data_IF_425677620347
#
_entry.id   IF_425677620347
#
_cell.length_a   1.000
_cell.length_b   1.000
_cell.length_c   1.000
_cell.angle_alpha   90.00
_cell.angle_beta   90.00
_cell.angle_gamma   90.00
#
_symmetry.space_group_name_H-M   'P 1'
#
loop_
_entity.id
_entity.type
_entity.pdbx_description
1 polymer ?
#
# COMPACT_ATOMS: atom_id res chain seq x y z
N UNK A 1 39.67 60.12 -30.98
CA UNK A 1 39.83 60.74 -32.26
C UNK A 1 39.67 62.09 -31.45
N UNK A 2 38.56 62.50 -30.76
CA UNK A 2 37.89 63.85 -30.35
C UNK A 2 38.74 64.29 -29.41
N UNK A 3 39.39 63.54 -28.32
CA UNK A 3 40.32 64.28 -27.17
C UNK A 3 41.98 64.89 -28.13
N UNK A 4 42.25 63.71 -29.54
CA UNK A 4 43.39 64.15 -30.22
C UNK A 4 43.03 65.55 -30.63
N UNK A 5 41.98 65.61 -31.47
CA UNK A 5 41.60 66.97 -31.80
C UNK A 5 41.06 68.16 -31.07
N UNK A 6 41.34 67.87 -29.88
CA UNK A 6 40.80 69.13 -29.16
C UNK A 6 39.60 69.09 -28.91
N UNK A 7 38.41 68.10 -29.23
CA UNK A 7 36.73 68.38 -29.25
C UNK A 7 36.59 68.11 -27.90
N UNK A 8 37.20 67.39 -27.16
CA UNK A 8 37.12 66.69 -26.01
C UNK A 8 38.30 66.58 -24.93
N UNK A 9 37.70 66.59 -23.60
CA UNK A 9 38.98 66.78 -22.48
C UNK A 9 39.16 65.70 -22.36
N UNK A 10 40.30 64.86 -21.74
CA UNK A 10 40.55 63.55 -21.08
C UNK A 10 39.70 63.56 -20.10
N UNK A 11 38.90 64.45 -19.05
CA UNK A 11 38.13 64.38 -18.19
C UNK A 11 36.74 64.33 -18.49
N UNK A 12 36.23 64.17 -20.20
CA UNK A 12 35.49 64.30 -20.29
C UNK A 12 34.86 62.83 -21.26
N UNK A 13 35.90 62.24 -21.11
CA UNK A 13 36.47 61.05 -21.68
C UNK A 13 35.95 59.64 -20.52
N UNK A 14 36.89 60.25 -19.40
CA UNK A 14 36.66 59.43 -18.47
C UNK A 14 35.04 59.63 -17.46
N UNK A 15 34.92 60.57 -17.77
CA UNK A 15 33.29 60.66 -17.22
C UNK A 15 32.40 60.31 -17.96
N UNK A 16 32.58 59.93 -18.91
CA UNK A 16 31.44 59.26 -20.61
C UNK A 16 31.51 57.97 -20.34
N UNK A 17 32.62 57.64 -19.93
CA UNK A 17 33.31 55.86 -19.80
C UNK A 17 32.71 55.45 -18.11
N UNK A 18 33.05 56.26 -17.07
CA UNK A 18 32.04 56.12 -15.82
C UNK A 18 30.06 56.23 -15.88
N UNK A 19 29.45 56.98 -16.68
CA UNK A 19 28.29 57.02 -17.06
C UNK A 19 28.24 55.59 -17.61
N UNK A 20 28.80 55.73 -18.60
CA UNK A 20 28.67 54.00 -19.59
C UNK A 20 28.54 52.86 -18.33
N UNK A 21 29.33 52.69 -17.78
CA UNK A 21 29.46 51.95 -16.09
C UNK A 21 27.87 52.03 -15.53
N UNK A 22 27.86 52.77 -15.28
CA UNK A 22 26.57 53.44 -14.18
C UNK A 22 25.47 53.00 -14.98
N UNK A 23 25.01 53.05 -16.31
CA UNK A 23 24.20 52.57 -16.70
C UNK A 23 24.11 51.35 -17.07
N UNK A 24 24.89 50.28 -17.35
CA UNK A 24 25.12 49.03 -17.17
C UNK A 24 24.93 48.09 -16.17
N UNK A 25 24.71 48.51 -14.93
CA UNK A 25 24.96 47.89 -13.70
C UNK A 25 23.11 47.51 -13.51
N UNK A 26 21.99 49.03 -13.66
CA UNK A 26 20.57 49.02 -13.45
C UNK A 26 20.88 47.83 -14.54
N UNK A 27 20.87 47.93 -15.65
CA UNK A 27 20.37 47.12 -17.05
C UNK A 27 20.51 45.19 -16.22
N UNK A 28 21.60 44.97 -16.08
CA UNK A 28 22.06 43.84 -15.63
C UNK A 28 21.39 43.23 -14.28
N UNK A 29 21.13 44.29 -13.16
CA UNK A 29 20.06 43.92 -12.57
C UNK A 29 18.30 44.06 -12.26
N UNK A 30 18.10 44.20 -13.65
CA UNK A 30 17.07 44.32 -14.07
C UNK A 30 17.37 42.85 -14.58
N UNK A 31 17.43 41.99 -15.19
CA UNK A 31 17.92 40.85 -15.94
C UNK A 31 17.94 40.02 -14.92
N UNK A 32 18.52 39.99 -13.71
CA UNK A 32 18.30 39.34 -12.03
C UNK A 32 16.92 39.24 -11.83
N UNK A 33 16.55 40.87 -11.37
CA UNK A 33 14.99 40.56 -10.74
C UNK A 33 14.65 39.96 -11.54
N UNK A 34 14.16 39.85 -13.16
CA UNK A 34 12.96 39.41 -13.49
C UNK A 34 13.05 37.86 -13.41
N UNK A 35 14.42 37.24 -13.73
CA UNK A 35 14.36 35.80 -12.80
C UNK A 35 14.21 35.50 -11.99
N UNK A 36 14.59 36.20 -10.65
CA UNK A 36 14.02 36.43 -9.11
C UNK A 36 12.14 35.98 -9.05
N UNK A 37 11.65 37.44 -9.94
CA UNK A 37 10.66 37.13 -9.94
C UNK A 37 9.35 35.36 -10.73
N UNK A 38 10.05 35.28 -11.67
CA UNK A 38 10.09 34.26 -12.40
C UNK A 38 10.29 33.06 -11.09
N UNK A 39 11.05 33.00 -10.89
CA UNK A 39 11.42 32.36 -9.83
C UNK A 39 10.32 32.02 -8.46
N UNK A 40 10.32 32.93 -7.94
CA UNK A 40 9.05 33.51 -6.71
C UNK A 40 8.08 32.59 -7.66
N UNK A 41 7.58 33.62 -8.66
CA UNK A 41 6.29 33.15 -8.95
C UNK A 41 5.83 31.36 -9.18
N UNK A 42 7.18 31.11 -9.98
CA UNK A 42 6.80 29.43 -9.75
C UNK A 42 6.69 28.63 -8.35
N UNK A 43 7.56 29.27 -7.36
CA UNK A 43 7.70 28.76 -5.91
C UNK A 43 6.08 28.84 -5.77
N UNK A 44 5.83 30.15 -5.66
CA UNK A 44 4.46 30.24 -5.28
C UNK A 44 3.41 29.38 -5.55
N UNK A 45 3.08 29.51 -6.94
CA UNK A 45 2.47 28.67 -7.43
C UNK A 45 2.26 27.25 -7.47
N UNK A 46 3.41 26.55 -6.60
CA UNK A 46 3.79 25.13 -6.37
C UNK A 46 3.24 24.63 -5.04
N UNK A 47 3.81 25.97 -4.38
CA UNK A 47 2.94 26.03 -2.78
C UNK A 47 1.47 26.19 -2.35
N UNK A 48 1.29 27.08 -3.35
CA UNK A 48 -0.03 27.36 -3.51
C UNK A 48 -0.89 26.13 -3.94
N UNK A 49 -0.46 25.84 -5.20
CA UNK A 49 -1.12 24.15 -5.79
C UNK A 49 -0.94 23.37 -4.80
N UNK A 50 0.21 22.76 -3.73
CA UNK A 50 -0.39 21.98 -2.37
C UNK A 50 -0.98 22.36 -1.64
N UNK A 51 -0.97 23.77 -0.88
CA UNK A 51 -1.71 24.14 -0.14
C UNK A 51 -3.29 24.28 -0.26
N UNK A 52 -3.69 24.62 -1.70
CA UNK A 52 -5.30 24.34 -1.96
C UNK A 52 -5.61 23.09 -2.46
N UNK A 53 -4.69 21.87 -2.58
CA UNK A 53 -5.00 20.98 -2.96
C UNK A 53 -6.06 20.13 -1.83
N UNK A 54 -7.11 19.08 -2.52
CA UNK A 54 -8.59 19.24 -1.52
C UNK A 54 -7.85 17.30 -1.80
N UNK A 55 -8.03 17.15 -0.76
CA UNK A 55 -7.85 15.14 -0.42
C UNK A 55 -8.85 14.86 -2.01
N UNK A 56 -8.93 13.72 -2.33
CA UNK A 56 -9.69 13.39 -3.14
C UNK A 56 -10.99 12.49 -2.33
N UNK A 57 -10.06 11.63 -1.20
CA UNK A 57 -11.25 11.06 -0.16
C UNK A 57 -12.00 12.28 0.90
N UNK A 58 -12.93 12.38 1.16
CA UNK A 58 -12.88 13.81 1.89
C UNK A 58 -13.29 12.98 3.57
N UNK A 59 -13.31 13.56 4.45
CA UNK A 59 -13.93 13.08 5.99
C UNK A 59 -14.62 13.33 5.62
N UNK A 60 -16.15 12.24 6.47
CA UNK A 60 -17.54 12.72 6.66
C UNK A 60 -16.98 13.62 7.45
N UNK A 61 -18.50 14.96 7.22
CA UNK A 61 -18.43 16.09 8.19
C UNK A 61 -19.43 15.51 9.74
N UNK A 62 -20.03 14.56 9.67
CA UNK A 62 -20.59 13.57 10.65
C UNK A 62 -20.48 12.33 10.79
N UNK A 63 -19.19 11.70 11.34
CA UNK A 63 -18.84 10.03 11.08
C UNK A 63 -19.81 9.57 11.63
N UNK A 64 -20.33 8.37 11.40
CA UNK A 64 -20.99 7.35 12.32
C UNK A 64 -19.70 6.70 13.18
N UNK A 65 -20.35 6.90 14.19
CA UNK A 65 -19.63 6.54 15.50
C UNK A 65 -19.57 4.91 15.70
N UNK A 66 -18.73 3.98 15.28
CA UNK A 66 -18.57 2.52 15.50
C UNK A 66 -17.97 2.23 16.69
N UNK A 67 -18.66 2.14 17.92
CA UNK A 67 -17.95 1.82 18.99
C UNK A 67 -17.26 0.43 19.20
N UNK A 68 -17.24 -1.01 17.81
CA UNK A 68 -16.82 -2.36 17.90
C UNK A 68 -16.71 -2.21 16.44
N UNK A 69 -15.35 -2.43 15.90
CA UNK A 69 -15.10 -3.14 14.71
C UNK A 69 -15.35 -4.88 14.77
N UNK A 70 -16.06 -5.69 14.42
CA UNK A 70 -16.40 -6.67 14.20
C UNK A 70 -15.65 -7.53 13.13
N UNK A 71 -15.88 -7.08 11.52
CA UNK A 71 -14.94 -7.05 10.95
C UNK A 71 -16.15 -8.02 9.69
N UNK A 72 -16.77 -7.74 9.71
CA UNK A 72 -18.04 -8.27 8.28
C UNK A 72 -17.93 -6.67 7.72
N UNK A 73 -17.91 -7.64 5.96
CA UNK A 73 -17.56 -7.06 5.02
C UNK A 73 -18.57 -7.40 3.92
N UNK A 74 -19.08 -6.36 3.15
CA UNK A 74 -19.73 -6.50 2.01
C UNK A 74 -19.81 -5.39 0.83
N UNK A 75 -19.00 -6.44 -0.12
CA UNK A 75 -18.86 -5.34 -1.59
C UNK A 75 -20.62 -5.34 -2.16
N UNK A 76 -21.08 -4.01 -2.74
CA UNK A 76 -22.44 -4.27 -3.75
C UNK A 76 -21.98 -3.66 -4.86
N UNK A 77 -21.88 -4.11 -5.99
CA UNK A 77 -21.97 -4.32 -7.28
C UNK A 77 -21.06 -3.05 -7.61
N UNK A 78 -19.85 -2.88 -6.84
CA UNK A 78 -18.53 -2.03 -6.72
C UNK A 78 -18.21 -1.90 -7.65
N UNK A 79 -17.57 -1.00 -8.36
CA UNK A 79 -16.94 -0.58 -9.24
C UNK A 79 -16.24 0.85 -8.83
N UNK A 80 -15.02 0.72 -9.52
CA UNK A 80 -13.87 2.06 -9.57
C UNK A 80 -13.22 2.23 -10.57
N UNK A 81 -12.95 3.42 -11.29
CA UNK A 81 -12.51 4.03 -12.70
C UNK A 81 -11.59 4.76 -11.98
N UNK A 82 -10.33 4.80 -12.18
CA UNK A 82 -9.16 5.83 -12.81
C UNK A 82 -8.45 6.22 -13.49
N UNK A 83 -8.43 7.60 -14.20
CA UNK A 83 -7.70 8.00 -15.46
C UNK A 83 -8.79 7.43 -16.69
N UNK A 84 -10.09 7.23 -16.33
CA UNK A 84 -10.58 6.79 -17.38
C UNK A 84 -10.57 5.57 -17.88
N UNK A 85 -10.11 4.36 -16.94
CA UNK A 85 -10.13 3.20 -17.06
C UNK A 85 -10.84 2.53 -16.18
N UNK A 86 -11.23 1.19 -16.30
CA UNK A 86 -12.35 0.72 -15.60
C UNK A 86 -11.36 0.06 -14.79
N UNK A 87 -10.84 -0.18 -13.74
CA UNK A 87 -9.73 -0.79 -12.71
C UNK A 87 -11.00 -1.88 -12.26
N UNK A 88 -11.79 -2.07 -11.40
CA UNK A 88 -13.06 -2.57 -10.58
C UNK A 88 -14.68 -2.78 -11.99
N UNK A 89 -15.39 -3.64 -11.58
CA UNK A 89 -16.55 -3.98 -12.65
C UNK A 89 -17.23 -4.72 -11.76
N UNK A 90 -18.28 -4.44 -11.11
CA UNK A 90 -18.96 -4.90 -10.79
C UNK A 90 -18.98 -5.84 -9.41
N UNK A 91 -18.29 -5.60 -9.02
CA UNK A 91 -17.70 -6.79 -7.93
C UNK A 91 -18.81 -6.76 -6.78
N UNK A 92 -19.29 -7.96 -6.30
CA UNK A 92 -20.10 -7.95 -5.52
C UNK A 92 -19.55 -9.16 -4.54
N UNK A 93 -19.30 -9.42 -3.33
CA UNK A 93 -19.49 -10.68 -2.19
C UNK A 93 -19.44 -10.01 -0.76
N UNK A 94 -19.48 -10.83 0.21
CA UNK A 94 -19.95 -10.79 1.21
C UNK A 94 -18.63 -11.95 2.48
N UNK A 95 -17.93 -11.07 3.49
CA UNK A 95 -16.99 -12.12 4.18
C UNK A 95 -17.84 -11.97 6.04
N UNK A 96 -18.30 -13.33 6.45
CA UNK A 96 -18.36 -12.76 8.00
C UNK A 96 -17.30 -12.76 8.76
N UNK A 97 -17.48 -12.12 10.15
CA UNK A 97 -16.78 -11.72 10.89
C UNK A 97 -15.95 -13.49 11.35
N UNK A 98 -14.23 -13.12 11.59
CA UNK A 98 -13.14 -14.38 11.23
C UNK A 98 -13.32 -15.37 10.04
N UNK A 99 -13.82 -14.99 8.96
CA UNK A 99 -13.46 -15.62 8.02
C UNK A 99 -12.72 -15.18 6.86
N UNK A 100 -11.31 -16.22 6.63
CA UNK A 100 -10.14 -15.75 5.29
C UNK A 100 -10.77 -16.06 4.05
N UNK A 101 -10.45 -15.18 3.70
CA UNK A 101 -11.05 -15.01 1.98
C UNK A 101 -9.74 -14.83 1.62
N UNK A 102 -8.90 -16.05 0.17
CA UNK A 102 -8.40 -15.38 -0.73
C UNK A 102 -8.57 -14.91 -1.60
N UNK A 103 -7.74 -14.00 -2.67
CA UNK A 103 -7.88 -13.33 -3.83
C UNK A 103 -6.75 -13.85 -4.12
N UNK A 104 -6.94 -14.55 -5.40
CA UNK A 104 -6.22 -15.01 -6.63
C UNK A 104 -6.34 -14.31 -7.92
N UNK A 105 -5.62 -14.04 -8.82
CA UNK A 105 -5.74 -13.81 -10.15
C UNK A 105 -4.21 -12.90 -10.91
N UNK A 106 -4.31 -12.46 -12.19
CA UNK A 106 -3.20 -11.75 -12.66
C UNK A 106 -2.54 -10.81 -12.08
N UNK A 107 -1.64 -10.49 -12.51
CA UNK A 107 -1.29 -9.07 -12.10
C UNK A 107 -1.56 -7.99 -13.05
N UNK A 108 -2.47 -6.95 -12.22
CA UNK A 108 -3.58 -6.32 -12.78
C UNK A 108 -5.20 -6.16 -12.61
N UNK A 109 -4.62 -7.66 -12.24
CA UNK A 109 -7.06 -7.81 -12.00
C UNK A 109 -7.08 -7.03 -11.07
N UNK A 110 -7.02 -6.27 -10.46
CA UNK A 110 -7.63 -5.32 -9.53
C UNK A 110 -7.59 -5.76 -8.34
N UNK A 111 -6.76 -6.96 -7.20
CA UNK A 111 -6.77 -7.54 -6.10
C UNK A 111 -6.41 -6.29 -5.49
N UNK A 112 -5.10 -5.76 -5.67
CA UNK A 112 -4.77 -4.20 -4.50
C UNK A 112 -5.90 -3.39 -4.53
N UNK A 113 -6.56 -3.11 -5.13
CA UNK A 113 -7.55 -2.28 -5.93
C UNK A 113 -8.91 -2.67 -4.92
N UNK A 114 -9.24 -3.55 -4.64
CA UNK A 114 -9.90 -4.43 -3.83
C UNK A 114 -10.08 -3.99 -2.06
N UNK A 115 -8.55 -3.89 -1.63
CA UNK A 115 -7.75 -3.93 -0.55
C UNK A 115 -7.87 -2.33 -0.17
N UNK A 116 -7.59 -1.25 -1.05
CA UNK A 116 -7.40 -0.12 -1.18
C UNK A 116 -8.97 0.49 -1.40
N UNK A 117 -10.08 -0.37 -1.42
CA UNK A 117 -11.08 0.45 -1.61
C UNK A 117 -12.11 -0.04 0.07
N UNK A 118 -11.53 -1.45 0.34
CA UNK A 118 -11.87 -1.36 1.86
C UNK A 118 -11.49 -0.39 2.82
N UNK A 119 -9.98 0.14 2.58
CA UNK A 119 -8.98 1.05 3.58
C UNK A 119 -10.10 2.42 3.26
N UNK A 120 -10.37 2.65 2.24
CA UNK A 120 -10.79 4.02 1.68
C UNK A 120 -9.71 4.85 1.16
N UNK A 121 -8.82 4.43 0.38
CA UNK A 121 -7.55 5.27 0.11
C UNK A 121 -8.66 5.96 -1.30
N UNK A 122 -9.39 5.29 -2.10
CA UNK A 122 -9.86 5.74 -2.89
C UNK A 122 -11.45 5.32 -2.24
N UNK A 123 -12.29 6.27 -3.41
CA UNK A 123 -13.82 6.11 -2.76
C UNK A 123 -13.92 5.48 -4.27
N UNK A 124 -15.24 4.46 -4.08
CA UNK A 124 -15.77 3.76 -4.80
C UNK A 124 -16.69 4.44 -6.04
N UNK A 125 -16.57 4.50 -7.91
CA UNK A 125 -17.69 5.46 -8.51
C UNK A 125 -18.68 4.99 -8.62
N UNK A 126 -18.88 3.39 -8.63
CA UNK A 126 -20.39 3.16 -8.05
C UNK A 126 -20.66 1.91 -7.19
N UNK A 127 -21.65 1.93 -6.71
CA UNK A 127 -21.66 0.48 -5.54
C UNK A 127 -21.72 0.97 -4.25
N UNK A 128 -21.41 -0.14 -3.20
CA UNK A 128 -21.26 0.51 -1.70
C UNK A 128 -20.14 -0.38 -1.34
N UNK A 129 -19.02 -0.57 -0.14
CA UNK A 129 -18.47 -0.94 0.50
C UNK A 129 -18.78 -1.23 2.37
N UNK A 130 -18.75 -1.70 2.40
CA UNK A 130 -19.56 -1.52 4.11
C UNK A 130 -19.33 -2.72 5.03
N UNK A 131 -18.18 -2.37 5.90
CA UNK A 131 -17.91 -2.53 7.11
C UNK A 131 -19.03 -2.66 7.84
N UNK A 132 -19.30 -3.69 8.81
CA UNK A 132 -20.59 -3.94 9.96
C UNK A 132 -22.06 -3.23 9.18
N UNK A 133 -22.11 -3.64 8.25
CA UNK A 133 -23.35 -2.81 7.87
C UNK A 133 -22.77 -1.44 7.67
N UNK A 134 -22.32 -0.67 7.80
CA UNK A 134 -21.74 0.39 7.62
C UNK A 134 -21.23 1.18 6.55
N UNK A 135 -21.53 1.92 5.15
CA UNK A 135 -20.95 2.05 4.32
C UNK A 135 -19.54 2.90 4.91
N UNK A 136 -18.16 2.49 4.27
CA UNK A 136 -17.23 2.98 4.66
C UNK A 136 -16.87 4.24 4.19
N UNK A 137 -17.59 4.88 3.97
CA UNK A 137 -17.84 6.74 3.00
C UNK A 137 -18.37 7.09 4.82
N UNK A 138 -19.24 6.62 5.63
CA UNK A 138 -19.34 7.20 6.24
C UNK A 138 -18.97 7.12 7.94
N UNK A 139 -18.23 6.32 7.84
CA UNK A 139 -16.64 5.97 8.81
C UNK A 139 -16.08 7.22 9.09
N UNK A 140 -15.62 7.14 10.28
CA UNK A 140 -14.62 7.83 10.39
C UNK A 140 -12.87 7.59 10.01
N UNK A 141 -12.21 7.72 9.36
CA UNK A 141 -11.35 7.63 8.69
C UNK A 141 -10.34 6.98 9.40
N UNK A 142 -9.79 7.48 10.28
CA UNK A 142 -9.01 7.22 11.84
C UNK A 142 -9.45 5.97 12.32
N UNK A 143 -10.39 5.87 12.90
CA UNK A 143 -11.39 4.63 13.20
C UNK A 143 -11.32 3.29 12.35
N UNK A 144 -11.66 3.59 11.19
CA UNK A 144 -11.76 2.24 9.82
C UNK A 144 -10.37 2.00 9.94
N UNK A 145 -9.52 2.63 9.43
CA UNK A 145 -8.31 2.37 9.19
C UNK A 145 -6.95 1.79 10.64
N UNK A 146 -7.27 2.85 12.19
CA UNK A 146 -7.04 1.88 13.15
C UNK A 146 -7.59 0.35 13.45
N UNK A 147 -9.00 -0.12 12.59
CA UNK A 147 -9.25 -1.13 12.67
C UNK A 147 -8.41 -2.55 11.64
N UNK A 148 -7.96 -1.99 10.50
CA UNK A 148 -7.51 -2.91 9.43
C UNK A 148 -5.84 -2.60 10.07
N UNK A 149 -5.41 -3.66 9.78
CA UNK A 149 -3.64 -4.06 9.89
C UNK A 149 -3.80 -4.66 8.29
N UNK A 150 -2.54 -3.78 8.05
CA UNK A 150 -2.01 -4.45 6.61
C UNK A 150 -0.70 -4.78 6.52
N UNK A 151 -0.37 -5.84 6.02
CA UNK A 151 1.64 -6.26 5.54
C UNK A 151 1.21 -6.21 4.31
N UNK A 152 1.96 -5.61 3.86
CA UNK A 152 2.14 -4.82 2.09
C UNK A 152 3.16 -5.95 1.39
N UNK A 153 2.95 -6.17 0.27
CA UNK A 153 3.77 -6.59 -0.42
C UNK A 153 5.25 -6.15 -0.59
N UNK A 154 5.45 -4.27 -1.10
CA UNK A 154 6.60 -3.93 -0.83
C UNK A 154 6.69 -3.10 0.60
N UNK A 155 7.44 -3.94 1.41
CA UNK A 155 7.67 -3.65 2.74
C UNK A 155 8.71 -2.33 3.12
N UNK A 156 7.92 -1.27 3.38
CA UNK A 156 8.51 0.02 3.99
C UNK A 156 8.94 -0.03 5.43
N UNK A 157 10.49 -0.27 5.73
CA UNK A 157 10.82 -0.14 7.24
C UNK A 157 11.57 1.08 7.32
N UNK A 158 11.22 1.72 8.63
CA UNK A 158 11.63 3.05 8.00
C UNK A 158 13.39 3.14 9.00
N UNK A 159 14.10 4.14 8.90
CA UNK A 159 15.26 4.50 9.74
C UNK A 159 15.24 4.33 10.94
N UNK A 160 14.89 3.20 12.09
CA UNK A 160 14.83 3.06 13.12
C UNK A 160 15.51 2.05 13.73
N UNK A 161 15.09 1.70 14.83
CA UNK A 161 14.72 -0.02 15.84
C UNK A 161 13.91 -0.48 15.27
N UNK A 162 14.11 -2.39 15.27
CA UNK A 162 13.55 -3.38 15.25
C UNK A 162 11.78 -2.95 15.96
N UNK A 163 12.34 -3.04 17.28
CA UNK A 163 11.04 -2.36 18.21
C UNK A 163 10.48 -1.10 17.67
N UNK A 164 11.19 -0.06 17.07
CA UNK A 164 10.26 1.00 16.54
C UNK A 164 9.69 1.03 15.34
N UNK A 165 9.99 -0.19 14.14
CA UNK A 165 9.30 -0.29 13.35
C UNK A 165 8.56 -1.18 13.79
N UNK A 166 8.03 -2.39 14.70
CA UNK A 166 7.56 -2.95 14.77
C UNK A 166 6.33 -1.72 15.37
N UNK A 167 6.75 -1.48 16.66
CA UNK A 167 5.84 -0.68 17.55
C UNK A 167 5.33 0.46 16.87
N UNK A 168 5.57 1.19 15.24
CA UNK A 168 5.08 1.84 14.44
C UNK A 168 3.40 2.16 14.59
N UNK A 169 2.52 1.47 14.44
CA UNK A 169 1.12 1.40 14.25
C UNK A 169 0.31 1.65 15.68
N UNK A 170 0.86 1.33 16.87
CA UNK A 170 1.04 1.79 18.23
C UNK A 170 1.97 1.93 18.89
N UNK A 171 2.91 3.39 19.24
CA UNK A 171 4.20 3.44 19.73
C UNK A 171 3.79 3.21 21.29
N UNK A 172 3.06 3.49 22.14
CA UNK A 172 2.44 3.23 23.35
C UNK A 172 2.34 1.70 24.13
N UNK A 173 2.42 0.87 22.81
CA UNK A 173 2.70 -0.49 23.61
C UNK A 173 3.72 -0.93 24.13
N UNK A 174 3.61 -2.28 25.23
CA UNK A 174 4.15 -2.58 26.06
C UNK A 174 5.37 -3.45 25.18
N UNK A 175 7.01 -3.15 25.46
CA UNK A 175 7.83 -4.28 24.63
C UNK A 175 7.17 -6.01 24.92
N UNK A 176 6.77 -6.19 25.85
CA UNK A 176 6.35 -7.67 26.02
C UNK A 176 5.16 -7.70 24.59
N UNK A 177 4.02 -6.75 24.57
CA UNK A 177 3.28 -7.55 23.17
C UNK A 177 4.33 -6.90 22.11
N UNK A 178 4.89 -6.51 21.63
CA UNK A 178 6.72 -6.13 20.67
C UNK A 178 6.75 -7.68 20.34
N UNK A 179 7.59 -8.22 21.39
CA UNK A 179 7.90 -9.61 21.23
C UNK A 179 6.40 -10.55 20.93
N UNK A 180 5.78 -10.53 21.48
CA UNK A 180 4.52 -11.74 21.45
C UNK A 180 3.87 -11.39 19.79
N UNK A 181 3.62 -10.51 19.35
CA UNK A 181 3.49 -10.03 17.74
C UNK A 181 4.63 -10.40 17.20
N UNK A 182 5.76 -10.49 17.42
CA UNK A 182 6.91 -10.97 16.91
C UNK A 182 7.04 -12.39 16.44
N UNK A 183 6.60 -13.36 17.74
CA UNK A 183 6.75 -14.31 17.91
C UNK A 183 5.52 -15.05 16.90
N UNK A 184 4.81 -14.48 16.95
CA UNK A 184 3.48 -14.35 15.70
C UNK A 184 3.61 -14.54 14.44
N UNK A 185 4.74 -13.35 13.89
CA UNK A 185 5.19 -13.16 12.62
C UNK A 185 6.13 -14.19 12.29
N UNK A 186 6.96 -15.21 13.18
CA UNK A 186 8.26 -15.95 13.08
C UNK A 186 9.13 -15.18 13.01
N UNK A 187 9.25 -14.17 13.79
CA UNK A 187 10.43 -12.70 13.38
C UNK A 187 11.35 -12.46 15.28
N UNK A 188 10.51 -12.95 15.74
CA UNK A 188 11.10 -13.25 17.09
C UNK A 188 13.10 -13.70 16.99
N UNK A 189 12.75 -14.98 16.38
CA UNK A 189 13.94 -16.14 16.48
C UNK A 189 15.34 -15.15 15.82
N UNK A 190 14.85 -14.43 14.38
CA UNK A 190 16.11 -14.19 13.81
C UNK A 190 16.55 -12.55 14.72
N UNK A 191 15.86 -12.40 15.11
CA UNK A 191 15.55 -10.80 16.15
C UNK A 191 17.00 -11.45 16.80
N UNK A 192 16.88 -11.81 17.82
CA UNK A 192 17.28 -12.29 18.88
C UNK A 192 19.06 -12.36 18.30
N UNK A 193 19.24 -13.05 17.09
CA UNK A 193 20.34 -13.28 16.62
C UNK A 193 20.79 -12.19 15.90
N UNK A 194 20.25 -11.42 15.51
CA UNK A 194 21.15 -10.02 15.33
C UNK A 194 21.76 -9.49 16.36
N UNK A 195 23.25 -8.53 16.34
CA UNK A 195 23.93 -8.18 17.32
C UNK A 195 23.58 -7.38 18.60
N UNK A 196 21.99 -6.46 18.61
CA UNK A 196 21.38 -5.67 19.29
C UNK A 196 20.35 -5.97 19.54
N UNK A 197 19.44 -7.11 18.81
CA UNK A 197 18.34 -8.02 19.20
C UNK A 197 17.31 -6.69 18.01
N UNK A 198 16.17 -6.73 19.66
CA UNK A 198 14.94 -5.75 19.02
C UNK A 198 15.72 -4.03 18.78
N UNK A 199 16.78 -3.49 19.77
CA UNK A 199 17.68 -2.79 19.92
C UNK A 199 18.16 -2.54 18.38
N UNK A 200 18.69 -3.12 17.43
CA UNK A 200 19.05 -3.12 15.85
C UNK A 200 18.59 -2.13 15.23
N UNK A 201 19.43 -1.22 14.67
CA UNK A 201 18.98 0.02 13.64
C UNK A 201 19.11 -0.50 12.54
N UNK A 202 17.50 -0.17 11.58
CA UNK A 202 17.75 -0.60 10.20
C UNK A 202 17.59 0.55 9.63
N UNK A 203 18.60 0.76 8.29
CA UNK A 203 18.94 1.32 7.93
C UNK A 203 17.72 1.68 6.55
N UNK A 204 17.12 2.82 6.10
CA UNK A 204 16.24 2.74 4.95
C UNK A 204 15.77 1.91 3.96
N UNK A 205 14.42 1.85 4.16
CA UNK A 205 13.83 0.83 3.12
C UNK A 205 14.69 -0.89 3.81
N UNK A 206 14.77 -1.09 5.08
CA UNK A 206 15.53 -2.04 5.92
C UNK A 206 16.93 -3.04 4.86
N UNK A 207 17.76 -1.80 5.02
CA UNK A 207 19.03 -2.07 4.47
C UNK A 207 19.69 -3.08 5.94
N UNK A 208 20.11 -3.95 5.39
CA UNK A 208 20.41 -5.25 6.04
C UNK A 208 19.57 -6.66 6.50
N UNK A 209 18.44 -6.58 6.38
CA UNK A 209 17.66 -7.31 6.11
C UNK A 209 17.30 -8.28 5.08
N UNK A 210 17.11 -9.43 4.99
CA UNK A 210 16.38 -10.39 3.91
C UNK A 210 14.77 -9.80 3.66
N UNK A 211 14.14 -10.15 2.01
CA UNK A 211 13.20 -9.82 1.84
C UNK A 211 12.17 -10.59 2.62
N UNK A 212 12.13 -11.82 3.13
CA UNK A 212 11.46 -12.49 4.38
C UNK A 212 11.72 -12.19 5.44
N UNK A 213 12.88 -11.47 6.16
CA UNK A 213 12.90 -11.02 7.58
C UNK A 213 11.83 -9.58 7.69
N UNK A 214 11.77 -8.99 6.60
CA UNK A 214 11.42 -7.50 6.25
C UNK A 214 9.52 -7.72 6.28
N UNK A 215 9.25 -8.72 5.68
CA UNK A 215 7.92 -9.32 5.51
C UNK A 215 7.37 -9.09 7.15
N UNK A 216 8.06 -9.86 8.03
CA UNK A 216 7.43 -10.66 8.84
C UNK A 216 7.66 -9.64 9.91
N UNK A 217 8.46 -8.73 9.83
CA UNK A 217 8.59 -7.45 10.65
C UNK A 217 7.65 -6.86 10.21
N UNK A 218 6.90 -6.70 8.82
CA UNK A 218 5.73 -5.76 8.33
C UNK A 218 4.27 -6.70 9.11
N UNK A 219 4.38 -8.13 8.70
CA UNK A 219 3.58 -8.98 9.56
C UNK A 219 3.12 -8.67 11.05
N UNK A 220 4.10 -8.40 11.77
CA UNK A 220 4.35 -8.10 13.04
C UNK A 220 4.11 -7.18 13.63
N UNK A 221 4.08 -5.86 12.50
CA UNK A 221 3.45 -4.32 13.08
C UNK A 221 1.76 -4.24 12.79
N UNK A 222 1.76 -5.24 11.45
CA UNK A 222 0.30 -5.11 11.17
C UNK A 222 -0.85 -5.90 12.46
N UNK A 223 0.14 -7.15 12.69
CA UNK A 223 -0.96 -7.72 14.09
C UNK A 223 -1.18 -6.86 15.49
N UNK A 224 0.07 -6.24 15.63
CA UNK A 224 0.87 -5.28 16.69
C UNK A 224 -0.81 -4.46 16.90
N UNK A 225 -1.72 -3.67 16.10
CA UNK A 225 -3.07 -3.31 16.28
C UNK A 225 -4.09 -4.03 16.78
N UNK A 226 -4.13 -5.38 16.66
CA UNK A 226 -4.74 -5.70 16.90
C UNK A 226 -6.11 -5.81 16.28
N UNK A 227 -6.00 -5.76 14.86
CA UNK A 227 -7.42 -5.13 13.66
C UNK A 227 -8.36 -6.10 13.80
N UNK A 228 -9.59 -5.81 13.95
CA UNK A 228 -10.92 -6.50 13.01
C UNK A 228 -10.34 -7.22 11.61
N UNK A 229 -10.06 -6.53 11.06
CA UNK A 229 -9.87 -7.06 10.05
C UNK A 229 -7.88 -6.89 9.44
N UNK A 230 -7.26 -7.98 9.04
CA UNK A 230 -6.19 -8.15 8.31
C UNK A 230 -5.69 -8.56 6.99
N UNK A 231 -5.08 -7.99 6.65
CA UNK A 231 -4.89 -7.70 5.36
C UNK A 231 -3.60 -7.94 4.70
N UNK A 232 -3.30 -9.29 4.36
CA UNK A 232 -2.00 -9.87 3.66
C UNK A 232 -1.75 -9.90 2.48
N UNK A 233 -1.21 -8.78 1.93
CA UNK A 233 -0.34 -8.76 0.58
C UNK A 233 0.33 -9.87 -0.09
N UNK A 234 1.02 -10.93 -0.60
CA UNK A 234 1.80 -11.33 -0.72
C UNK A 234 2.73 -11.34 0.40
N UNK A 235 2.57 -11.55 1.65
CA UNK A 235 3.63 -11.07 2.59
C UNK A 235 4.54 -12.58 2.96
N UNK A 236 3.92 -13.43 2.15
CA UNK A 236 4.21 -15.18 2.32
C UNK A 236 5.82 -15.34 1.09
N UNK A 237 5.46 -14.91 0.15
CA UNK A 237 6.12 -15.12 -1.12
C UNK A 237 7.69 -15.13 -0.94
N UNK A 238 8.36 -14.54 0.00
CA UNK A 238 9.88 -14.11 0.51
C UNK A 238 10.08 -15.26 1.85
N UNK A 239 9.33 -16.10 2.70
CA UNK A 239 9.91 -16.98 3.08
C UNK A 239 9.62 -18.35 2.53
N UNK A 240 10.57 -19.44 3.23
CA UNK A 240 9.90 -20.87 3.19
C UNK A 240 8.83 -21.17 3.38
N UNK A 241 8.70 -22.63 2.96
CA UNK A 241 7.11 -23.45 3.46
C UNK A 241 7.18 -23.40 4.84
N UNK A 242 8.21 -23.86 5.24
CA UNK A 242 7.89 -24.08 6.55
C UNK A 242 7.85 -23.25 7.52
N UNK A 243 8.11 -21.74 7.52
CA UNK A 243 7.71 -20.86 7.70
C UNK A 243 6.15 -19.89 7.44
N UNK A 244 5.78 -20.18 6.07
CA UNK A 244 4.67 -19.67 5.65
C UNK A 244 3.70 -21.05 6.70
N UNK A 245 3.46 -22.13 7.02
CA UNK A 245 2.51 -22.84 7.79
C UNK A 245 2.77 -22.29 8.96
N UNK A 246 4.08 -21.79 10.00
CA UNK A 246 4.15 -21.70 11.13
C UNK A 246 3.19 -20.27 11.17
N UNK A 247 3.15 -19.39 9.89
CA UNK A 247 2.26 -18.24 10.64
C UNK A 247 1.18 -18.56 10.08
N UNK A 248 0.78 -19.27 9.12
CA UNK A 248 -0.58 -19.60 9.29
C UNK A 248 -1.42 -20.48 10.00
N UNK A 249 -0.34 -21.47 10.81
CA UNK A 249 -1.12 -22.04 12.05
C UNK A 249 -1.31 -20.41 13.19
N UNK A 250 -0.41 -19.96 13.40
CA UNK A 250 -0.72 -18.61 14.05
C UNK A 250 -1.78 -17.70 14.06
N UNK A 251 -2.19 -17.25 12.63
CA UNK A 251 -3.48 -16.63 12.62
C UNK A 251 -4.56 -17.57 12.46
N UNK A 252 -4.60 -18.48 12.51
CA UNK A 252 -5.41 -19.49 13.01
C UNK A 252 -5.61 -19.49 13.84
N UNK A 253 -4.66 -19.46 15.13
CA UNK A 253 -4.84 -19.51 16.88
C UNK A 253 -5.34 -17.82 16.88
N UNK A 254 -5.51 -17.00 15.92
CA UNK A 254 -6.22 -15.80 16.51
C UNK A 254 -7.56 -15.77 16.30
N UNK A 255 -7.92 -16.64 15.12
CA UNK A 255 -9.46 -17.28 14.53
C UNK A 255 -10.22 -16.26 14.68
N UNK A 256 -11.21 -16.99 14.91
CA UNK A 256 -12.43 -16.40 15.04
C UNK A 256 -12.81 -14.26 15.28
N UNK A 257 -11.86 -13.86 15.47
CA UNK A 257 -11.94 -13.00 16.42
C UNK A 257 -11.37 -11.51 14.99
N UNK A 258 -10.60 -11.98 14.03
CA UNK A 258 -9.89 -10.96 13.16
C UNK A 258 -10.53 -12.01 11.55
N UNK A 259 -11.16 -11.05 10.67
CA UNK A 259 -11.70 -11.24 9.44
C UNK A 259 -9.92 -11.19 8.47
N UNK A 260 -9.49 -12.17 7.64
CA UNK A 260 -8.49 -12.12 7.13
C UNK A 260 -8.74 -11.91 5.58
N UNK A 261 -7.63 -11.15 4.94
CA UNK A 261 -7.65 -11.40 3.33
C UNK A 261 -6.05 -11.54 3.00
N UNK A 262 -6.28 -12.52 2.84
CA UNK A 262 -5.29 -13.28 1.56
C UNK A 262 -4.88 -13.10 0.10
N UNK A 263 -4.19 -11.98 -0.20
CA UNK A 263 -3.75 -12.12 -1.80
C UNK A 263 -2.59 -12.61 -1.88
N UNK A 264 -2.45 -13.98 -2.84
CA UNK A 264 -1.01 -14.62 -3.02
C UNK A 264 -1.61 -15.32 -4.47
N UNK A 265 0.01 -15.41 -4.95
CA UNK A 265 -0.15 -15.64 -6.68
C UNK A 265 0.00 -17.44 -6.17
N UNK A 266 0.54 -18.03 -5.14
CA UNK A 266 0.89 -19.42 -4.31
C UNK A 266 -0.80 -20.10 -3.93
N UNK A 267 -1.50 -20.70 -4.54
CA UNK A 267 -2.38 -21.97 -4.11
C UNK A 267 -2.30 -22.12 -2.70
N UNK A 268 -1.30 -22.55 -2.49
CA UNK A 268 -0.84 -23.18 -1.03
C UNK A 268 -1.29 -22.38 0.27
N UNK A 269 -1.09 -20.76 0.02
CA UNK A 269 -1.02 -19.72 0.85
C UNK A 269 -2.68 -19.77 0.60
N UNK A 270 -3.68 -20.20 0.11
CA UNK A 270 -5.01 -19.78 -0.39
C UNK A 270 -6.09 -20.94 -0.13
N UNK A 271 -5.50 -22.36 -0.07
CA UNK A 271 -6.24 -23.57 0.16
C UNK A 271 -6.87 -23.67 1.23
N UNK A 272 -6.90 -23.18 2.66
CA UNK A 272 -7.52 -23.38 3.74
C UNK A 272 -8.27 -22.08 3.43
N UNK A 273 -8.57 -21.30 2.91
CA UNK A 273 -9.27 -20.22 2.79
C UNK A 273 -10.66 -20.93 3.23
N UNK A 274 -11.71 -19.71 3.88
CA UNK A 274 -12.89 -20.31 3.63
C UNK A 274 -13.88 -19.50 2.39
N UNK A 275 -12.82 -18.67 1.86
CA UNK A 275 -13.61 -18.50 0.08
C UNK A 275 -12.27 -17.68 -0.44
N UNK A 276 -12.54 -18.24 -1.77
CA UNK A 276 -10.94 -17.85 -2.15
C UNK A 276 -12.01 -16.79 -3.62
N UNK A 277 -11.65 -15.91 -4.09
CA UNK A 277 -11.95 -14.87 -5.04
C UNK A 277 -10.85 -14.82 -5.85
N UNK A 278 -11.22 -15.48 -6.99
CA UNK A 278 -10.55 -15.45 -8.73
C UNK A 278 -11.02 -14.57 -9.66
N UNK A 279 -10.21 -13.74 -9.49
CA UNK A 279 -10.52 -11.89 -10.06
C UNK A 279 -9.54 -12.48 -11.83
N UNK A 280 -10.21 -11.08 -12.46
CA UNK A 280 -9.66 -11.19 -14.02
C UNK A 280 -10.25 -9.92 -14.35
N UNK A 281 -9.62 -8.76 -14.87
CA UNK A 281 -9.69 -7.92 -15.30
C UNK A 281 -10.58 -7.04 -14.49
N UNK A 282 -10.88 -6.51 -13.35
CA UNK A 282 -11.47 -6.41 -12.65
C UNK A 282 -12.39 -6.70 -11.84
N UNK A 283 -12.77 -7.94 -12.52
CA UNK A 283 -13.93 -9.01 -12.36
C UNK A 283 -13.77 -9.74 -11.49
N UNK A 284 -14.93 -10.60 -10.50
CA UNK A 284 -14.75 -11.52 -10.05
C UNK A 284 -15.39 -12.48 -11.02
N UNK A 285 -14.30 -14.01 -11.80
CA UNK A 285 -14.44 -14.64 -12.70
C UNK A 285 -14.94 -16.03 -11.96
N UNK A 286 -14.53 -16.32 -10.30
CA UNK A 286 -14.51 -17.52 -9.65
C UNK A 286 -14.78 -17.07 -8.48
N UNK A 287 -16.31 -18.13 -7.67
CA UNK A 287 -15.81 -18.10 -6.03
C UNK A 287 -16.48 -19.47 -5.44
N UNK A 288 -15.77 -19.41 -4.39
CA UNK A 288 -16.41 -20.55 -3.96
C UNK A 288 -14.86 -21.17 -2.85
N UNK A 289 -14.88 -22.50 -2.24
CA UNK A 289 -13.90 -22.73 -1.34
C UNK A 289 -12.95 -23.54 -2.27
N UNK A 290 -11.55 -23.92 -1.84
CA UNK A 290 -10.58 -25.00 -2.63
C UNK A 290 -11.49 -25.93 -3.40
N UNK A 291 -12.38 -26.41 -2.58
CA UNK A 291 -12.85 -27.74 -3.73
C UNK A 291 -14.07 -27.89 -4.43
N UNK A 292 -14.65 -26.79 -4.23
CA UNK A 292 -15.59 -26.09 -4.95
C UNK A 292 -14.65 -25.67 -6.54
N UNK A 293 -14.01 -24.88 -6.54
CA UNK A 293 -13.31 -24.35 -7.15
C UNK A 293 -12.62 -25.42 -8.14
N UNK A 294 -11.91 -26.58 -7.62
CA UNK A 294 -11.36 -27.55 -8.02
C UNK A 294 -12.49 -28.34 -8.97
N UNK A 295 -13.44 -28.57 -8.42
CA UNK A 295 -14.42 -29.40 -8.78
C UNK A 295 -15.08 -28.55 -10.28
N UNK A 296 -15.36 -27.25 -10.16
CA UNK A 296 -15.31 -26.35 -11.43
C UNK A 296 -15.27 -26.40 -12.58
N UNK A 297 -13.78 -27.09 -12.69
CA UNK A 297 -12.66 -26.92 -13.38
C UNK A 297 -12.45 -25.68 -14.14
N UNK A 298 -12.77 -24.50 -13.33
CA UNK A 298 -12.23 -23.25 -14.19
C UNK A 298 -10.56 -22.24 -13.79
N UNK A 299 -10.60 -21.71 -14.16
CA UNK A 299 -9.23 -20.35 -13.98
C UNK A 299 -8.40 -21.40 -12.43
N UNK A 300 -9.17 -21.41 -11.68
CA UNK A 300 -8.66 -21.55 -10.75
C UNK A 300 -7.72 -22.76 -10.58
N UNK A 301 -8.73 -24.33 -10.53
CA UNK A 301 -7.97 -24.97 -11.22
C UNK A 301 -7.16 -25.74 -12.25
N UNK A 302 -7.35 -24.88 -13.19
CA UNK A 302 -5.95 -24.95 -14.06
C UNK A 302 -4.36 -24.00 -13.59
N UNK A 303 -5.02 -23.29 -12.65
CA UNK A 303 -3.80 -22.41 -11.75
C UNK A 303 -3.59 -23.54 -11.05
N UNK A 304 -3.96 -24.13 -10.29
CA UNK A 304 -3.58 -25.33 -9.29
C UNK A 304 -3.07 -26.67 -9.98
N UNK A 305 -3.25 -27.02 -11.43
CA UNK A 305 -2.82 -28.14 -11.71
C UNK A 305 -1.29 -27.65 -12.38
N UNK A 306 -1.14 -26.22 -12.82
CA UNK A 306 0.20 -25.81 -13.11
C UNK A 306 1.00 -25.53 -12.11
N UNK A 307 0.58 -25.38 -10.87
CA UNK A 307 1.30 -25.52 -9.84
C UNK A 307 1.73 -26.74 -8.71
N UNK A 308 0.86 -27.48 -9.46
CA UNK A 308 1.14 -29.04 -8.74
C UNK A 308 0.60 -30.21 -9.75
N UNK A 309 1.83 -30.07 -10.74
CA UNK A 309 1.25 -31.43 -11.97
C UNK A 309 0.91 -32.83 -11.48
N UNK A 310 1.15 -33.06 -10.61
CA UNK A 310 1.19 -34.64 -9.81
C UNK A 310 -0.06 -34.90 -9.55
N UNK A 311 -0.85 -33.81 -9.04
CA UNK A 311 -2.52 -33.86 -8.95
C UNK A 311 -3.39 -34.16 -9.89
N UNK A 312 -3.06 -33.85 -11.53
CA UNK A 312 -3.63 -33.59 -12.29
C UNK A 312 -3.96 -34.91 -12.48
N UNK A 313 -5.67 -35.48 -12.39
CA UNK A 313 -6.70 -36.54 -12.42
C UNK A 313 -5.82 -37.11 -13.57
N UNK A 314 -5.55 -38.49 -13.43
CA UNK A 314 -5.23 -39.45 -14.24
C UNK A 314 -6.31 -39.70 -15.67
N UNK A 315 -7.43 -39.54 -15.28
CA UNK A 315 -8.68 -39.75 -16.28
C UNK A 315 -9.10 -38.09 -16.97
N UNK A 316 -8.33 -38.47 -18.41
CA UNK A 316 -8.21 -37.94 -19.32
C UNK A 316 -9.55 -36.55 -19.65
N UNK A 317 -9.53 -35.43 -19.01
CA UNK A 317 -9.84 -34.08 -19.50
C UNK A 317 -8.72 -33.37 -19.62
N UNK A 318 -9.16 -32.78 -21.05
CA UNK A 318 -8.06 -31.98 -21.74
C UNK A 318 -7.99 -30.61 -21.23
N UNK A 319 -7.23 -29.99 -20.08
CA UNK A 319 -7.55 -28.74 -19.73
C UNK A 319 -7.29 -27.91 -21.21
N UNK A 320 -8.18 -27.37 -21.26
CA UNK A 320 -8.26 -26.64 -22.58
C UNK A 320 -7.32 -25.31 -22.33
N UNK A 321 -6.08 -25.02 -22.63
CA UNK A 321 -5.16 -23.99 -22.77
C UNK A 321 -6.01 -22.81 -23.45
N UNK A 322 -5.70 -21.97 -22.34
CA UNK A 322 -6.46 -20.59 -22.48
C UNK A 322 -4.94 -20.02 -23.13
N UNK A 323 -4.88 -19.81 -24.32
CA UNK A 323 -3.56 -18.48 -25.06
C UNK A 323 -3.64 -17.30 -24.25
#
# INVERSE_FOLDING_TARGET
>A
VMVVRGEMTLGDLVAVNGYLWMLTTPLRMAGWWINDIQRFTTSVEKIYGTYTAEPDVKHPGRPVQHQKYEGNISFRNVSYRADDEDIIRDVSFEVKKGETVGILGTTGAGKSTIINLLCRFFDVTDGEVLVDGINVKDLDLYELRENIGIAMQDVFLFSDTIEGNIAYGRPDCSFERVKEVAKMADANLFIKNLPDGYDTIVGERGVGLSGGQKQRISLARALLKDPAILVLDDTTSAVDMETESYIQRQLENIGHSCTTFIIAYRISSLRDADKILVMDQGRIIEQGTHEELIAKGGYYATVYYHQYPMAVPKNGQEVNHIG
#
